data_IF_485542085501
#
_entry.id   IF_485542085501
#
_cell.length_a   1.000
_cell.length_b   1.000
_cell.length_c   1.000
_cell.angle_alpha   90.00
_cell.angle_beta   90.00
_cell.angle_gamma   90.00
#
_symmetry.space_group_name_H-M   'P 1'
#
loop_
_entity.id
_entity.type
_entity.pdbx_description
1 polymer ?
#
# COMPACT_ATOMS: atom_id res chain seq x y z
N UNK A 1 52.15 -37.31 -36.68
CA UNK A 1 52.31 -36.46 -36.07
C UNK A 1 50.97 -35.43 -36.60
N UNK A 2 49.69 -34.80 -35.67
CA UNK A 2 49.25 -33.75 -35.69
C UNK A 2 48.65 -33.69 -35.40
N UNK A 3 48.25 -32.93 -34.11
CA UNK A 3 47.55 -32.66 -33.04
C UNK A 3 46.52 -31.26 -33.89
N UNK A 4 45.06 -31.35 -33.50
CA UNK A 4 44.42 -29.63 -33.36
C UNK A 4 43.25 -30.17 -33.76
N UNK A 5 41.77 -29.84 -33.09
CA UNK A 5 41.86 -28.97 -32.27
C UNK A 5 40.19 -29.28 -32.25
N UNK A 6 40.08 -30.30 -30.52
CA UNK A 6 38.85 -30.50 -29.76
C UNK A 6 38.72 -29.34 -28.53
N UNK A 7 37.87 -28.45 -28.59
CA UNK A 7 38.19 -27.08 -27.40
C UNK A 7 37.46 -26.04 -27.70
N UNK A 8 36.21 -25.71 -27.92
CA UNK A 8 35.27 -24.48 -27.80
C UNK A 8 34.09 -24.03 -27.34
N UNK A 9 33.72 -25.34 -27.32
CA UNK A 9 31.93 -25.20 -27.45
C UNK A 9 31.38 -25.37 -25.97
N UNK A 10 32.32 -26.19 -25.26
CA UNK A 10 32.04 -26.20 -24.03
C UNK A 10 31.71 -25.28 -22.76
N UNK A 11 32.47 -24.06 -23.03
CA UNK A 11 32.56 -23.19 -22.29
C UNK A 11 31.48 -22.09 -21.97
N UNK A 12 30.44 -22.37 -23.31
CA UNK A 12 29.34 -21.17 -23.02
C UNK A 12 28.01 -21.57 -22.26
N UNK A 13 28.22 -23.04 -22.35
CA UNK A 13 26.98 -23.75 -21.82
C UNK A 13 27.03 -24.04 -19.95
N UNK A 14 28.01 -23.67 -19.76
CA UNK A 14 28.34 -23.86 -18.35
C UNK A 14 28.67 -22.50 -17.33
N UNK A 15 28.83 -21.32 -18.25
CA UNK A 15 28.35 -19.64 -17.83
C UNK A 15 27.37 -19.77 -17.76
N UNK A 16 26.26 -20.14 -18.83
CA UNK A 16 24.85 -19.89 -19.18
C UNK A 16 23.94 -20.71 -18.22
N UNK A 17 24.40 -21.89 -17.31
CA UNK A 17 23.46 -22.62 -16.39
C UNK A 17 23.95 -21.74 -15.06
N UNK A 18 25.42 -21.35 -15.09
CA UNK A 18 25.69 -20.64 -14.02
C UNK A 18 25.13 -19.29 -13.25
N UNK A 19 24.86 -18.63 -14.23
CA UNK A 19 24.22 -17.06 -14.63
C UNK A 19 22.96 -17.61 -14.19
N UNK A 20 21.80 -18.71 -14.98
CA UNK A 20 20.81 -18.87 -14.77
C UNK A 20 20.30 -19.54 -13.42
N UNK A 21 21.38 -19.83 -12.51
CA UNK A 21 21.21 -20.78 -11.47
C UNK A 21 21.36 -19.08 -10.07
N UNK A 22 22.13 -18.32 -10.25
CA UNK A 22 22.42 -17.27 -9.98
C UNK A 22 21.26 -16.21 -10.06
N UNK A 23 21.00 -16.29 -11.19
CA UNK A 23 18.96 -15.47 -11.21
C UNK A 23 18.18 -16.10 -10.52
N UNK A 24 17.95 -17.18 -10.23
CA UNK A 24 17.00 -18.16 -10.04
C UNK A 24 17.60 -17.80 -8.61
N UNK A 25 18.23 -18.23 -7.32
CA UNK A 25 18.68 -18.24 -6.16
C UNK A 25 18.54 -16.01 -6.21
N UNK A 26 19.06 -15.07 -6.43
CA UNK A 26 18.59 -14.34 -6.38
C UNK A 26 17.52 -13.46 -6.24
N UNK A 27 16.24 -14.10 -7.21
CA UNK A 27 15.04 -14.40 -7.82
C UNK A 27 14.36 -15.06 -6.13
N UNK A 28 14.44 -16.03 -5.94
CA UNK A 28 14.05 -16.70 -4.53
C UNK A 28 14.18 -15.41 -3.54
N UNK A 29 15.35 -14.94 -3.12
CA UNK A 29 15.71 -14.05 -2.42
C UNK A 29 15.06 -12.67 -1.96
N UNK A 30 14.64 -12.48 -3.01
CA UNK A 30 13.92 -10.84 -3.78
C UNK A 30 12.06 -11.59 -3.37
N UNK A 31 11.80 -12.68 -3.87
CA UNK A 31 10.32 -12.94 -3.71
C UNK A 31 10.47 -13.14 -1.97
N UNK A 32 11.15 -14.49 -1.61
CA UNK A 32 10.52 -14.70 -0.18
C UNK A 32 10.84 -13.54 0.45
N UNK A 33 11.98 -12.36 0.81
CA UNK A 33 12.49 -11.79 1.46
C UNK A 33 10.92 -10.67 1.04
N UNK A 34 10.91 -10.28 0.44
CA UNK A 34 9.59 -9.03 0.00
C UNK A 34 8.53 -9.93 0.66
N UNK A 35 7.71 -10.85 0.83
CA UNK A 35 6.30 -11.41 0.78
C UNK A 35 6.82 -11.50 2.36
N UNK A 36 8.23 -12.17 2.81
CA UNK A 36 7.93 -12.09 4.27
C UNK A 36 8.06 -10.78 5.22
N UNK A 37 8.37 -9.88 4.71
CA UNK A 37 8.84 -8.46 4.93
C UNK A 37 7.47 -7.78 4.86
N UNK A 38 6.71 -8.27 3.69
CA UNK A 38 5.26 -7.90 3.60
C UNK A 38 4.11 -8.07 4.65
N UNK A 39 4.34 -9.38 4.62
CA UNK A 39 3.62 -10.08 5.64
C UNK A 39 3.73 -9.72 7.25
N UNK A 40 5.25 -8.99 7.32
CA UNK A 40 5.29 -8.82 9.10
C UNK A 40 4.53 -6.96 9.01
N UNK A 41 5.24 -6.18 8.19
CA UNK A 41 4.70 -5.36 8.01
C UNK A 41 3.11 -4.82 7.73
N UNK A 42 2.51 -5.52 7.09
CA UNK A 42 1.27 -5.22 6.66
C UNK A 42 0.48 -6.31 7.11
N UNK A 43 -0.94 -5.94 7.36
CA UNK A 43 -1.83 -6.89 7.80
C UNK A 43 -3.37 -6.67 7.02
N UNK A 44 -4.00 -7.64 6.53
CA UNK A 44 -5.05 -7.38 5.77
C UNK A 44 -6.43 -7.43 6.55
N UNK A 45 -6.94 -5.86 6.34
CA UNK A 45 -8.26 -5.91 6.95
C UNK A 45 -9.65 -6.09 5.92
N UNK A 46 -10.95 -6.75 6.06
CA UNK A 46 -12.01 -6.46 5.42
C UNK A 46 -12.73 -5.68 6.27
N UNK A 47 -13.58 -4.32 5.19
CA UNK A 47 -14.10 -3.03 5.47
C UNK A 47 -15.73 -3.56 5.92
N UNK A 48 -16.30 -3.41 6.93
CA UNK A 48 -17.60 -3.71 7.15
C UNK A 48 -18.61 -2.64 7.08
N UNK A 49 -18.14 -1.25 7.16
CA UNK A 49 -18.93 -0.48 7.34
C UNK A 49 -18.81 0.83 5.35
N UNK A 50 -19.84 1.54 5.45
CA UNK A 50 -19.88 2.54 4.25
C UNK A 50 -19.36 3.50 4.63
N UNK A 51 -18.69 4.25 5.82
CA UNK A 51 -18.45 5.17 6.74
C UNK A 51 -17.17 5.79 5.74
N UNK A 52 -16.37 5.52 4.69
CA UNK A 52 -15.19 5.46 4.06
C UNK A 52 -15.35 5.61 2.51
N UNK A 53 -16.72 5.71 2.35
CA UNK A 53 -17.56 5.69 0.75
C UNK A 53 -16.74 7.23 0.34
N UNK A 54 -16.64 7.67 -0.77
CA UNK A 54 -15.80 6.30 -1.72
C UNK A 54 -15.14 5.64 -1.97
N UNK A 55 -14.22 6.29 -0.97
CA UNK A 55 -12.68 6.21 -0.57
C UNK A 55 -12.58 4.47 -0.45
N UNK A 56 -12.98 3.60 -0.06
CA UNK A 56 -13.39 2.67 0.76
C UNK A 56 -14.04 1.73 0.96
N UNK A 57 -14.78 1.05 0.46
CA UNK A 57 -16.46 0.80 0.13
C UNK A 57 -16.70 -0.61 1.12
N UNK A 58 -17.58 -1.01 1.44
CA UNK A 58 -18.05 -2.13 2.26
C UNK A 58 -17.51 -3.27 1.47
N UNK A 59 -16.95 -4.12 2.24
CA UNK A 59 -16.41 -5.69 1.46
C UNK A 59 -14.65 -5.43 0.81
N UNK A 60 -14.25 -4.17 1.16
CA UNK A 60 -12.92 -4.12 0.34
C UNK A 60 -12.07 -4.20 1.31
N UNK A 61 -11.01 -5.34 0.86
CA UNK A 61 -9.96 -5.82 1.21
C UNK A 61 -8.21 -4.55 1.40
N UNK A 62 -8.29 -3.95 2.74
CA UNK A 62 -7.71 -3.50 2.72
C UNK A 62 -6.22 -3.91 3.36
N UNK A 63 -5.14 -2.98 2.87
CA UNK A 63 -3.73 -3.56 3.37
C UNK A 63 -3.46 -2.18 4.52
N UNK A 64 -3.60 -2.39 5.66
CA UNK A 64 -2.75 -1.50 7.01
C UNK A 64 -1.29 -1.98 7.16
N UNK A 65 -0.17 -0.69 7.30
CA UNK A 65 0.76 -0.50 7.59
C UNK A 65 0.58 -0.57 9.09
N UNK A 66 1.70 -1.57 9.92
CA UNK A 66 1.41 -1.77 11.04
C UNK A 66 2.46 -0.66 11.30
N UNK A 67 2.25 0.49 12.26
CA UNK A 67 2.67 1.91 13.00
C UNK A 67 2.42 2.08 14.12
N UNK A 68 2.74 3.08 14.78
CA UNK A 68 2.54 3.65 16.18
C UNK A 68 2.01 4.91 15.31
N UNK A 69 0.80 4.97 16.74
CA UNK A 69 0.44 6.20 16.58
C UNK A 69 0.87 7.33 16.29
N UNK A 70 2.37 7.21 16.63
CA UNK A 70 3.10 8.57 16.68
C UNK A 70 3.29 8.88 15.55
N UNK A 71 2.97 8.11 14.47
CA UNK A 71 3.71 8.02 13.53
C UNK A 71 2.26 8.78 12.62
N UNK A 72 1.30 8.53 13.05
CA UNK A 72 -0.23 8.92 12.44
C UNK A 72 0.03 10.50 12.40
N UNK A 73 -0.11 11.07 10.64
CA UNK A 73 -0.16 12.43 10.40
C UNK A 73 -1.57 12.52 9.92
N UNK A 74 -2.22 13.91 9.66
CA UNK A 74 -3.27 14.53 9.40
C UNK A 74 -3.52 13.74 7.70
N UNK A 75 -4.51 13.51 7.14
CA UNK A 75 -5.16 12.69 6.57
C UNK A 75 -4.85 11.29 6.15
N UNK A 76 -4.00 10.67 7.30
CA UNK A 76 -4.08 9.47 6.66
C UNK A 76 -5.44 8.62 7.50
N UNK A 77 -5.29 7.31 6.82
CA UNK A 77 -6.56 6.60 6.94
C UNK A 77 -6.04 5.43 7.71
N UNK A 78 -6.24 5.52 8.98
CA UNK A 78 -6.43 4.23 9.97
C UNK A 78 -7.22 3.52 10.27
N UNK A 79 -6.44 1.82 10.37
CA UNK A 79 -7.57 1.23 11.43
C UNK A 79 -7.19 1.38 13.32
N UNK A 80 -8.17 1.33 13.62
CA UNK A 80 -8.55 1.64 15.21
C UNK A 80 -9.35 0.72 16.11
N UNK A 81 -9.44 0.48 16.79
CA UNK A 81 -10.00 -0.24 18.19
C UNK A 81 -10.51 0.72 19.24
N UNK A 82 -11.06 1.68 19.26
CA UNK A 82 -12.16 2.24 20.83
C UNK A 82 -13.14 1.99 21.44
N UNK A 83 -13.02 1.27 22.69
CA UNK A 83 -14.54 0.93 23.00
C UNK A 83 -15.33 1.39 23.51
N UNK A 84 -15.34 2.86 23.35
CA UNK A 84 -16.24 3.71 23.99
C UNK A 84 -17.05 3.66 22.52
N UNK A 85 -16.42 3.69 21.38
CA UNK A 85 -17.33 3.60 19.68
C UNK A 85 -17.84 2.18 19.48
N UNK A 86 -18.03 1.23 20.36
CA UNK A 86 -17.64 -0.15 19.85
C UNK A 86 -16.52 -1.47 19.90
N UNK A 87 -16.81 -2.69 20.04
CA UNK A 87 -15.66 -3.57 20.23
C UNK A 87 -15.68 -4.23 18.92
N UNK A 88 -15.50 -3.23 18.05
CA UNK A 88 -14.97 -3.95 16.28
C UNK A 88 -14.18 -2.86 16.14
N UNK A 89 -13.11 -3.56 14.99
CA UNK A 89 -12.21 -2.71 14.46
C UNK A 89 -13.08 -1.86 13.09
N UNK A 90 -12.59 -0.23 13.51
CA UNK A 90 -12.91 0.63 12.73
C UNK A 90 -11.85 1.80 11.89
N UNK A 91 -12.44 1.97 10.59
CA UNK A 91 -11.70 2.77 9.96
C UNK A 91 -12.00 4.27 9.93
N UNK A 92 -11.18 5.04 9.46
CA UNK A 92 -11.86 6.34 9.91
C UNK A 92 -10.38 7.31 9.07
N UNK A 93 -10.39 8.60 8.70
CA UNK A 93 -9.44 9.54 8.28
C UNK A 93 -9.59 10.24 9.18
N UNK A 94 -8.07 10.66 9.86
CA UNK A 94 -7.21 11.55 10.53
C UNK A 94 -7.57 13.17 10.13
N UNK A 95 -8.43 14.00 10.77
CA UNK A 95 -8.92 15.02 10.19
C UNK A 95 -7.87 15.80 11.20
N UNK A 96 -7.10 15.40 12.39
CA UNK A 96 -6.87 16.85 13.10
C UNK A 96 -6.40 16.09 14.26
N UNK A 97 -4.66 16.44 14.65
CA UNK A 97 -4.21 15.83 15.98
C UNK A 97 -3.87 16.51 17.22
N UNK A 98 -3.20 16.12 18.10
CA UNK A 98 -3.09 16.78 19.07
C UNK A 98 -2.59 17.91 19.23
N UNK A 99 -3.22 18.69 19.71
CA UNK A 99 -2.37 20.54 19.90
C UNK A 99 -3.17 21.60 18.31
N UNK A 100 -4.13 20.82 17.57
CA UNK A 100 -5.01 21.22 16.69
C UNK A 100 -6.42 21.59 17.05
N UNK A 101 -6.60 22.58 16.72
CA UNK A 101 -8.30 23.02 16.44
C UNK A 101 -9.05 22.58 15.27
N UNK A 102 -9.97 22.07 15.58
CA UNK A 102 -10.90 21.27 14.28
C UNK A 102 -12.22 22.15 14.21
N UNK A 103 -12.83 22.42 13.04
CA UNK A 103 -13.99 23.69 12.75
C UNK A 103 -14.77 23.05 11.96
N UNK A 104 -16.38 23.05 12.00
CA UNK A 104 -16.91 23.04 10.78
C UNK A 104 -18.30 23.57 10.89
N UNK A 105 -18.70 24.45 9.73
CA UNK A 105 -18.40 24.49 8.21
C UNK A 105 -18.12 25.86 7.89
N UNK A 106 -16.67 26.59 7.56
CA UNK A 106 -16.55 27.92 7.25
C UNK A 106 -16.64 27.43 5.63
N UNK A 107 -18.02 27.99 5.04
CA UNK A 107 -18.34 27.85 3.35
C UNK A 107 -18.51 26.51 3.20
N UNK A 108 -18.80 25.55 3.94
CA UNK A 108 -18.74 24.48 3.24
C UNK A 108 -17.03 23.37 3.28
N UNK A 109 -16.44 24.17 4.29
CA UNK A 109 -15.34 23.52 4.40
C UNK A 109 -14.99 23.38 5.37
N UNK A 110 -13.81 22.12 5.73
CA UNK A 110 -13.41 21.85 7.40
C UNK A 110 -12.49 22.75 7.75
N UNK A 111 -12.15 23.24 8.41
CA UNK A 111 -11.09 24.26 9.08
C UNK A 111 -10.33 23.34 10.20
N UNK A 112 -8.76 23.33 10.03
CA UNK A 112 -7.67 22.56 10.94
C UNK A 112 -7.08 24.37 11.06
N UNK A 113 -6.92 24.55 12.47
CA UNK A 113 -6.48 25.59 12.57
C UNK A 113 -6.60 27.08 11.79
N UNK A 114 -7.94 27.64 11.79
CA UNK A 114 -8.23 28.21 11.47
C UNK A 114 -8.21 28.25 9.51
N UNK A 115 -7.61 27.12 8.81
CA UNK A 115 -7.03 26.76 7.90
C UNK A 115 -8.10 26.56 7.04
N UNK A 116 -8.55 26.63 5.77
CA UNK A 116 -9.37 25.87 5.65
C UNK A 116 -8.78 24.68 4.21
N UNK A 117 -9.32 23.35 4.84
CA UNK A 117 -8.95 21.80 4.42
C UNK A 117 -9.63 21.78 3.04
N UNK A 118 -8.77 21.41 1.65
CA UNK A 118 -9.62 20.87 0.40
C UNK A 118 -9.13 19.18 0.65
N UNK A 119 -10.51 18.65 0.32
CA UNK A 119 -10.86 17.17 0.94
C UNK A 119 -10.99 17.00 -0.48
N UNK A 120 -10.39 16.57 -1.15
CA UNK A 120 -10.32 15.88 -2.77
C UNK A 120 -11.01 14.90 -2.84
N UNK A 121 -10.84 13.66 -1.42
CA UNK A 121 -11.86 12.36 -1.57
C UNK A 121 -13.05 12.71 -1.03
N UNK A 122 -13.48 13.69 -0.59
CA UNK A 122 -14.97 13.71 -0.87
C UNK A 122 -15.58 14.12 -2.24
N UNK A 123 -17.03 13.45 -2.76
CA UNK A 123 -17.97 13.90 -3.56
C UNK A 123 -17.68 15.41 -4.24
N UNK A 124 -17.70 15.97 -5.55
CA UNK A 124 -17.73 16.94 -5.67
C UNK A 124 -18.75 17.41 -5.17
N UNK A 125 -19.29 18.86 -4.51
CA UNK A 125 -20.51 19.23 -4.21
C UNK A 125 -21.37 18.56 -2.85
N UNK A 126 -20.33 17.96 -2.10
CA UNK A 126 -20.82 17.19 -0.89
C UNK A 126 -19.89 18.32 -0.02
N UNK A 127 -20.75 19.17 1.00
CA UNK A 127 -20.65 19.57 1.81
C UNK A 127 -19.48 18.17 2.31
N UNK A 128 -18.27 19.37 3.54
CA UNK A 128 -17.67 19.09 4.28
C UNK A 128 -17.55 17.96 5.29
N UNK A 129 -18.98 19.05 6.20
CA UNK A 129 -19.74 17.93 7.20
C UNK A 129 -21.29 18.16 7.56
N UNK A 130 -22.49 17.55 7.79
CA UNK A 130 -23.40 17.57 7.59
C UNK A 130 -23.99 18.44 8.90
N UNK A 131 -23.07 17.76 10.35
CA UNK A 131 -23.60 18.62 11.31
C UNK A 131 -22.63 19.82 11.84
N UNK A 132 -23.15 20.41 12.58
CA UNK A 132 -22.19 21.34 13.04
C UNK A 132 -20.88 21.24 13.89
N UNK A 133 -19.87 21.11 13.87
CA UNK A 133 -18.68 21.22 14.24
C UNK A 133 -18.51 22.13 15.30
N UNK A 134 -18.60 22.03 16.60
CA UNK A 134 -18.20 23.26 16.95
C UNK A 134 -16.84 23.41 16.82
N UNK A 135 -15.91 24.59 17.56
CA UNK A 135 -14.74 24.52 17.90
C UNK A 135 -13.84 23.98 19.03
N UNK A 136 -13.04 22.48 18.59
CA UNK A 136 -12.81 21.06 19.22
C UNK A 136 -11.29 21.28 19.25
N UNK A 137 -10.57 21.79 20.71
CA UNK A 137 -8.83 21.86 20.52
C UNK A 137 -8.92 20.23 20.96
N UNK A 138 -7.88 19.63 20.03
CA UNK A 138 -7.71 18.48 20.01
C UNK A 138 -6.52 17.77 21.12
N UNK A 139 -7.03 16.81 22.11
CA UNK A 139 -6.12 16.85 23.39
C UNK A 139 -4.27 16.30 22.82
N UNK A 140 -3.34 16.51 23.50
CA UNK A 140 -2.10 15.95 23.20
C UNK A 140 -2.33 14.37 23.04
N UNK A 141 -1.91 13.87 22.49
CA UNK A 141 -1.75 11.81 22.10
C UNK A 141 -3.52 11.65 21.49
N UNK A 142 -3.95 12.55 21.41
CA UNK A 142 -5.31 12.19 20.93
C UNK A 142 -5.73 12.29 19.23
N UNK A 143 -6.79 11.74 18.52
CA UNK A 143 -6.86 12.29 17.06
C UNK A 143 -8.35 12.41 16.98
N UNK A 144 -8.71 13.10 15.92
CA UNK A 144 -10.16 13.84 15.45
C UNK A 144 -10.12 13.07 14.28
N UNK A 145 -10.89 12.06 14.08
CA UNK A 145 -11.54 11.21 12.99
C UNK A 145 -12.74 11.17 12.66
N UNK A 146 -12.86 11.52 10.91
CA UNK A 146 -13.90 11.52 10.30
C UNK A 146 -14.03 10.02 9.59
N UNK A 147 -15.85 10.06 9.00
CA UNK A 147 -15.58 9.33 7.84
C UNK A 147 -15.35 10.21 6.39
N UNK A 148 -15.17 9.22 5.11
CA UNK A 148 -15.28 10.03 3.74
C UNK A 148 -16.79 10.07 4.06
N UNK A 149 -17.48 9.22 4.14
CA UNK A 149 -19.09 9.49 3.71
C UNK A 149 -19.64 10.56 5.07
N UNK A 150 -19.96 11.86 4.77
CA UNK A 150 -20.23 12.72 5.85
C UNK A 150 -21.48 12.58 6.39
N UNK A 151 -22.15 11.53 5.70
CA UNK A 151 -23.73 11.92 6.14
C UNK A 151 -24.46 10.75 7.05
N UNK A 152 -23.66 9.85 7.03
CA UNK A 152 -23.82 8.45 7.93
C UNK A 152 -23.11 8.08 8.93
N UNK A 153 -21.63 8.35 8.63
CA UNK A 153 -20.29 8.02 9.42
C UNK A 153 -20.71 8.69 10.94
N UNK A 154 -21.05 7.32 11.77
CA UNK A 154 -20.30 7.27 13.52
C UNK A 154 -19.15 7.88 13.25
N UNK A 155 -18.74 8.61 14.05
CA UNK A 155 -17.20 9.23 14.14
C UNK A 155 -17.06 10.08 14.87
N UNK A 156 -16.09 10.94 15.16
CA UNK A 156 -15.65 12.18 16.19
C UNK A 156 -16.77 12.87 16.28
N UNK A 157 -17.91 13.27 16.04
CA UNK A 157 -18.35 14.29 15.43
C UNK A 157 -20.37 13.57 16.40
N UNK A 158 -20.03 12.32 16.29
CA UNK A 158 -21.07 11.43 16.83
C UNK A 158 -20.99 11.12 18.49
N UNK A 159 -19.76 11.52 19.07
CA UNK A 159 -19.38 11.79 20.33
C UNK A 159 -18.52 12.65 20.76
N UNK A 160 -18.86 13.94 20.62
CA UNK A 160 -18.76 15.07 21.07
C UNK A 160 -18.87 15.24 22.63
N UNK A 161 -19.67 14.92 22.75
CA UNK A 161 -20.48 15.42 24.21
C UNK A 161 -20.02 13.95 25.18
N UNK A 162 -19.01 13.03 24.84
CA UNK A 162 -18.31 12.02 25.20
C UNK A 162 -16.74 12.67 26.16
N UNK A 163 -16.17 12.18 26.45
CA UNK A 163 -14.98 12.40 27.55
C UNK A 163 -13.91 12.68 25.90
N UNK A 164 -13.14 13.83 26.87
CA UNK A 164 -12.25 13.93 25.28
C UNK A 164 -12.99 14.71 23.82
N UNK A 165 -13.84 14.81 23.94
CA UNK A 165 -14.71 15.69 22.68
C UNK A 165 -14.89 14.70 21.80
N UNK A 166 -15.14 13.33 21.95
CA UNK A 166 -15.06 11.81 20.81
C UNK A 166 -13.38 11.97 20.04
N UNK A 167 -12.64 12.53 20.92
CA UNK A 167 -11.64 12.08 20.08
C UNK A 167 -10.82 10.96 20.56
N UNK A 168 -10.07 10.53 19.62
CA UNK A 168 -9.68 9.01 19.90
C UNK A 168 -8.03 8.69 20.36
N UNK A 169 -7.75 8.21 20.90
CA UNK A 169 -5.95 7.62 21.30
C UNK A 169 -5.05 7.18 20.34
N UNK A 170 -3.76 7.88 20.45
CA UNK A 170 -2.80 7.34 18.99
C UNK A 170 -3.04 6.08 19.98
N UNK A 171 -2.67 5.27 21.06
CA UNK A 171 -2.56 3.83 21.24
C UNK A 171 -3.60 2.75 20.76
N UNK A 172 -5.09 3.85 20.43
CA UNK A 172 -5.92 3.02 19.64
C UNK A 172 -6.18 2.43 18.14
N UNK A 173 -4.78 2.74 17.76
CA UNK A 173 -4.25 2.84 16.19
C UNK A 173 -3.54 1.61 16.25
N UNK A 174 -4.04 0.77 14.91
CA UNK A 174 -3.61 -0.85 14.71
C UNK A 174 -2.68 -0.49 13.29
N UNK A 175 -3.13 0.23 12.81
CA UNK A 175 -2.26 0.48 11.37
C UNK A 175 -2.66 2.04 10.66
N UNK A 176 -1.81 2.34 9.63
CA UNK A 176 -2.37 3.18 8.79
C UNK A 176 -2.76 2.34 7.36
N UNK A 177 -3.95 2.69 6.88
CA UNK A 177 -4.41 2.12 5.34
C UNK A 177 -3.76 2.69 4.03
N UNK A 178 -2.72 1.89 3.40
CA UNK A 178 -2.09 2.41 2.49
C UNK A 178 -2.71 2.01 1.45
N UNK A 179 -3.13 0.94 1.23
CA UNK A 179 -4.27 0.39 -0.53
C UNK A 179 -5.18 -0.44 -0.03
N UNK A 180 -5.74 -0.16 -1.09
CA UNK A 180 -7.18 -1.72 -1.74
C UNK A 180 -6.81 -2.82 -2.24
N UNK A 181 -6.35 -3.66 -1.95
CA UNK A 181 -5.70 -5.28 -2.62
C UNK A 181 -7.04 -5.56 -3.22
N UNK A 182 -8.07 -5.60 -2.76
CA UNK A 182 -9.37 -6.61 -3.16
C UNK A 182 -10.43 -5.28 -3.17
N UNK A 183 -10.84 -4.60 -4.36
CA UNK A 183 -10.68 -5.45 -5.93
C UNK A 183 -9.59 -4.95 -6.59
N UNK A 184 -8.55 -4.45 -5.95
CA UNK A 184 -6.75 -3.73 -6.48
C UNK A 184 -7.29 -2.51 -7.11
N UNK A 185 -8.32 -1.49 -6.04
CA UNK A 185 -7.66 -0.35 -6.42
C UNK A 185 -6.61 0.02 -6.23
N UNK A 186 -5.30 -0.22 -5.54
CA UNK A 186 -4.10 0.03 -5.22
C UNK A 186 -4.10 0.99 -4.05
N UNK A 187 -2.89 1.98 -4.39
CA UNK A 187 -2.39 2.75 -3.48
C UNK A 187 -3.84 3.92 -3.03
N UNK A 188 -3.90 4.49 -1.81
CA UNK A 188 -4.65 5.66 -1.37
C UNK A 188 -4.09 6.67 -2.49
N UNK A 189 -4.90 7.33 -2.35
CA UNK A 189 -4.27 9.09 -2.95
C UNK A 189 -4.23 9.74 -1.45
N UNK A 190 -3.07 10.45 -2.15
CA UNK A 190 -2.05 11.27 -0.87
C UNK A 190 -3.10 12.43 -0.33
N UNK A 191 -3.12 12.72 0.96
CA UNK A 191 -4.32 13.79 1.62
C UNK A 191 -3.74 15.20 1.00
N UNK A 192 -3.24 15.62 0.12
CA UNK A 192 -2.78 17.14 -0.63
C UNK A 192 -3.48 18.10 0.43
N UNK A 193 -4.87 17.87 0.97
CA UNK A 193 -5.33 19.52 1.57
C UNK A 193 -4.76 19.66 2.93
N UNK A 194 -3.89 18.50 3.36
CA UNK A 194 -3.66 18.44 4.58
C UNK A 194 -2.21 19.12 4.93
N UNK A 195 -1.28 19.09 3.44
CA UNK A 195 0.03 19.70 3.88
C UNK A 195 -0.06 21.37 4.18
N UNK A 196 -0.90 22.22 4.01
CA UNK A 196 -1.35 23.57 4.35
C UNK A 196 -1.24 23.82 5.65
N UNK A 197 -1.56 22.66 6.59
CA UNK A 197 -1.20 22.59 8.23
C UNK A 197 -0.52 22.12 9.31
N UNK A 198 0.29 21.43 7.79
CA UNK A 198 1.80 20.27 8.61
C UNK A 198 2.08 19.38 7.54
N UNK A 199 2.91 18.72 8.09
CA UNK A 199 3.09 17.66 7.37
C UNK A 199 2.10 16.79 7.39
N UNK A 200 2.09 15.63 5.59
CA UNK A 200 2.20 14.35 5.72
C UNK A 200 2.85 13.32 5.73
N UNK A 201 2.22 12.08 5.94
CA UNK A 201 2.68 10.84 6.12
C UNK A 201 3.80 10.79 4.53
N UNK A 202 4.42 10.32 5.11
CA UNK A 202 5.43 8.95 3.50
C UNK A 202 4.45 8.14 3.46
N UNK A 203 4.26 7.44 2.50
CA UNK A 203 3.82 6.02 2.04
C UNK A 203 4.65 5.40 2.85
N UNK A 204 4.16 3.68 3.03
CA UNK A 204 4.87 2.96 3.83
C UNK A 204 5.82 2.04 2.42
N UNK A 205 6.45 1.21 2.73
CA UNK A 205 7.66 -0.10 1.73
C UNK A 205 6.38 -1.02 0.82
N UNK A 206 5.05 -0.54 0.95
CA UNK A 206 4.20 -1.30 -0.14
C UNK A 206 4.46 -1.83 -1.65
N UNK A 207 5.27 -0.62 -1.75
CA UNK A 207 5.15 -0.24 -3.51
C UNK A 207 6.74 -1.12 -3.13
N UNK A 208 7.84 -0.82 -2.13
CA UNK A 208 8.74 -1.09 -2.69
C UNK A 208 9.04 -2.67 -2.47
N UNK A 209 8.02 -3.62 -1.09
CA UNK A 209 7.75 -4.96 -1.28
C UNK A 209 7.07 -5.16 -2.88
N UNK A 210 6.28 -4.89 -2.87
CA UNK A 210 5.50 -5.11 -4.37
C UNK A 210 6.46 -5.68 -5.61
N UNK A 211 7.32 -4.71 -5.64
CA UNK A 211 8.56 -4.63 -6.26
C UNK A 211 9.88 -5.89 -6.40
N UNK A 212 10.09 -5.55 -5.33
CA UNK A 212 10.75 -6.77 -5.11
C UNK A 212 10.51 -8.26 -5.07
N UNK A 213 8.91 -8.40 -4.99
CA UNK A 213 8.58 -9.82 -5.53
C UNK A 213 8.24 -9.75 -6.66
N UNK A 214 7.29 -9.10 -7.37
CA UNK A 214 7.78 -9.27 -8.66
C UNK A 214 8.67 -9.05 -9.55
N UNK A 215 9.91 -8.71 -8.99
CA UNK A 215 10.95 -8.81 -9.90
C UNK A 215 11.83 -10.08 -9.24
N UNK A 216 11.32 -10.97 -8.10
CA UNK A 216 12.05 -12.09 -7.77
C UNK A 216 11.35 -12.96 -8.35
N UNK A 217 9.57 -12.89 -8.80
CA UNK A 217 9.12 -14.20 -9.86
C UNK A 217 9.59 -14.00 -10.63
N UNK A 218 9.68 -13.06 -11.72
CA UNK A 218 10.62 -12.37 -12.92
C UNK A 218 11.56 -13.34 -13.12
N UNK A 219 12.49 -12.91 -12.37
CA UNK A 219 14.05 -13.73 -12.40
C UNK A 219 13.64 -15.42 -11.95
N UNK A 220 13.46 -15.62 -11.02
CA UNK A 220 12.95 -17.31 -10.65
C UNK A 220 12.42 -17.84 -12.16
N UNK A 221 11.59 -17.67 -12.61
CA UNK A 221 10.80 -17.93 -13.82
C UNK A 221 11.87 -18.15 -15.32
N UNK A 222 12.10 -16.74 -15.08
CA UNK A 222 13.28 -16.25 -16.75
C UNK A 222 14.41 -17.30 -16.36
N UNK A 223 14.94 -17.39 -14.81
CA UNK A 223 16.38 -18.46 -14.61
C UNK A 223 15.82 -20.19 -14.85
N UNK A 224 14.53 -20.70 -14.79
CA UNK A 224 14.15 -21.76 -14.43
C UNK A 224 14.03 -21.79 -16.19
N UNK A 225 13.37 -21.32 -16.72
CA UNK A 225 12.97 -21.44 -18.33
C UNK A 225 14.47 -21.07 -19.10
N UNK A 226 15.66 -20.90 -18.47
CA UNK A 226 16.72 -20.66 -19.39
C UNK A 226 17.17 -22.43 -19.96
N UNK A 227 17.24 -23.35 -18.89
CA UNK A 227 17.88 -24.59 -19.52
C UNK A 227 16.90 -25.19 -20.98
N UNK A 228 15.66 -25.47 -20.64
CA UNK A 228 14.34 -25.88 -21.66
C UNK A 228 14.56 -25.39 -22.89
N UNK A 229 14.85 -23.49 -22.69
CA UNK A 229 14.85 -22.50 -24.08
C UNK A 229 16.04 -23.11 -24.94
N UNK A 230 17.40 -22.40 -23.94
CA UNK A 230 18.42 -22.81 -24.62
C UNK A 230 18.84 -24.56 -25.40
N UNK A 231 18.31 -25.53 -24.93
CA UNK A 231 18.16 -26.75 -25.69
C UNK A 231 17.62 -26.55 -26.87
N UNK A 232 16.25 -25.93 -26.63
CA UNK A 232 15.27 -25.96 -28.29
C UNK A 232 16.06 -25.22 -29.35
N UNK A 233 16.48 -24.45 -28.86
CA UNK A 233 17.51 -23.05 -29.88
C UNK A 233 18.97 -23.88 -30.45
N UNK A 234 19.41 -24.19 -29.08
CA UNK A 234 20.31 -25.19 -30.06
C UNK A 234 19.67 -26.19 -30.82
N UNK A 235 19.07 -26.76 -30.58
CA UNK A 235 19.09 -28.17 -31.22
C UNK A 235 18.15 -28.01 -32.62
N UNK A 236 17.42 -26.91 -33.14
CA UNK A 236 17.23 -26.15 -33.74
C UNK A 236 18.38 -25.33 -35.07
N UNK A 237 19.36 -25.14 -34.52
CA UNK A 237 20.67 -24.21 -35.29
C UNK A 237 21.23 -25.96 -35.79
N UNK A 238 21.67 -26.92 -35.15
CA UNK A 238 22.00 -28.10 -35.33
C UNK A 238 21.04 -28.57 -36.25
N UNK A 239 20.17 -28.70 -36.60
CA UNK A 239 19.13 -29.05 -38.01
C UNK A 239 19.21 -28.68 -39.00
N UNK A 240 19.48 -27.11 -39.11
CA UNK A 240 20.22 -26.03 -40.37
C UNK A 240 21.04 -26.61 -40.65
N UNK A 241 22.15 -27.25 -39.63
CA UNK A 241 23.61 -27.07 -40.46
C UNK A 241 23.60 -28.47 -41.23
N UNK A 242 23.00 -29.88 -41.43
CA UNK A 242 23.06 -30.69 -41.31
C UNK A 242 22.35 -30.67 -42.98
N UNK A 243 22.08 -30.12 -43.86
CA UNK A 243 21.34 -30.25 -45.33
C UNK A 243 22.51 -30.57 -46.02
N UNK A 244 22.31 -31.96 -46.37
CA UNK A 244 23.65 -32.23 -47.48
C UNK A 244 23.69 -31.56 -48.49
N UNK A 245 24.67 -30.70 -48.83
CA UNK A 245 24.96 -30.61 -50.61
C UNK A 245 25.10 -31.85 -51.57
N UNK A 246 23.92 -31.56 -52.14
CA UNK A 246 24.03 -32.41 -53.02
C UNK A 246 24.89 -32.94 -54.06
N UNK A 247 25.54 -34.23 -53.97
CA UNK A 247 25.71 -34.26 -55.45
C UNK A 247 25.12 -35.21 -56.60
N UNK A 248 25.53 -34.76 -57.88
CA UNK A 248 24.87 -34.51 -58.77
C UNK A 248 25.80 -35.58 -59.80
#
# INVERSE_FOLDING_TARGET
MSRTSGRTDEGRGRLGSVLSGLAVALGCVLFLGGFAWGAVVYQPYTVPTESMVPTIKVGDRILAERIDGNDVKRGDVIVFKQKSWGDMLIVKRVVAVGGDTVACCTNGKLTVNDKKIDEPYLPKGQAAETNRIPTVEVPEGRLFLLGDERTGSLDSTAHLTEAFNGTVSRAAVKGRVDAVAWPMKGMLKRPTGFETVGGISTPGPLRLILTAVVAGAVLVLGGAAYGPVAGRLGRRRGQRRTEPVGVG
#
